data_IF_349288135897
#
_entry.id   IF_349288135897
#
_cell.length_a   1.000
_cell.length_b   1.000
_cell.length_c   1.000
_cell.angle_alpha   90.00
_cell.angle_beta   90.00
_cell.angle_gamma   90.00
#
_symmetry.space_group_name_H-M   'P 1'
#
loop_
_entity.id
_entity.type
_entity.pdbx_description
1 polymer ?
#
# COMPACT_ATOMS: atom_id res chain seq x y z
N UNK A 1 3.00 -11.33 -14.90
CA UNK A 1 1.73 -10.69 -13.89
C UNK A 1 2.24 -9.04 -12.98
N UNK A 2 1.30 -8.62 -12.59
CA UNK A 2 0.76 -7.41 -11.83
C UNK A 2 0.39 -7.89 -10.68
N UNK A 3 0.90 -7.05 -9.38
CA UNK A 3 0.89 -7.29 -7.95
C UNK A 3 1.17 -6.30 -6.84
N UNK A 4 -0.08 -5.58 -6.98
CA UNK A 4 -0.04 -4.97 -5.14
C UNK A 4 0.16 -5.39 -4.58
N UNK A 5 1.68 -4.78 -3.50
CA UNK A 5 2.09 -5.58 -2.63
C UNK A 5 1.71 -4.60 -1.40
N UNK A 6 1.17 -5.01 -0.20
CA UNK A 6 1.19 -4.14 0.94
C UNK A 6 2.79 -4.50 1.64
N UNK A 7 3.69 -3.25 1.79
CA UNK A 7 5.30 -3.46 2.57
C UNK A 7 4.91 -3.30 3.97
N UNK A 8 3.77 -3.72 4.78
CA UNK A 8 3.74 -3.34 6.27
C UNK A 8 3.87 -2.19 6.62
N UNK A 9 4.04 -1.97 8.23
CA UNK A 9 3.77 -0.70 8.55
C UNK A 9 5.09 -0.48 8.98
N UNK A 10 6.09 -0.80 8.56
CA UNK A 10 7.87 -0.23 8.18
C UNK A 10 8.67 -1.21 8.77
N UNK A 11 8.49 -2.18 9.82
CA UNK A 11 9.77 -3.28 10.23
C UNK A 11 9.64 -4.24 8.94
N UNK A 12 10.64 -4.82 8.41
CA UNK A 12 10.92 -4.99 7.12
C UNK A 12 10.19 -7.26 7.42
N UNK A 13 10.41 -7.31 8.48
CA UNK A 13 9.95 -8.80 9.45
C UNK A 13 8.36 -9.05 9.75
N UNK A 14 7.18 -7.77 8.87
CA UNK A 14 6.53 -7.63 9.15
C UNK A 14 5.51 -7.47 7.81
N UNK A 15 6.30 -7.69 6.90
CA UNK A 15 5.54 -8.16 5.75
C UNK A 15 5.18 -9.67 5.36
N UNK A 16 3.96 -9.60 4.90
CA UNK A 16 3.62 -10.64 4.72
C UNK A 16 4.41 -12.11 4.02
N UNK A 17 4.19 -13.22 4.52
CA UNK A 17 4.86 -14.89 3.38
C UNK A 17 4.91 -14.56 2.19
N UNK A 18 3.72 -14.20 1.62
CA UNK A 18 3.82 -13.94 0.37
C UNK A 18 4.23 -12.45 -0.40
N UNK A 19 3.78 -11.25 0.32
CA UNK A 19 4.51 -10.56 0.09
C UNK A 19 5.92 -10.39 -0.30
N UNK A 20 6.90 -11.11 0.47
CA UNK A 20 8.37 -11.30 0.83
C UNK A 20 8.85 -11.68 -0.70
N UNK A 21 8.27 -13.33 -0.90
CA UNK A 21 7.68 -14.13 -1.96
C UNK A 21 7.73 -13.32 -3.34
N UNK A 22 6.77 -12.67 -3.56
CA UNK A 22 6.54 -11.95 -4.78
C UNK A 22 7.97 -11.13 -4.67
N UNK A 23 8.26 -10.31 -3.49
CA UNK A 23 9.63 -9.30 -3.74
C UNK A 23 10.71 -10.01 -4.56
N UNK A 24 11.01 -11.22 -4.09
CA UNK A 24 12.08 -12.03 -4.29
C UNK A 24 11.96 -12.59 -5.65
N UNK A 25 10.85 -13.01 -6.47
CA UNK A 25 10.58 -12.81 -7.60
C UNK A 25 10.34 -12.37 -8.49
N UNK A 26 10.00 -10.53 -8.09
CA UNK A 26 9.85 -9.48 -9.24
C UNK A 26 10.89 -9.41 -10.34
N UNK A 27 11.08 -9.15 -11.46
CA UNK A 27 11.89 -8.52 -12.22
C UNK A 27 11.55 -7.19 -12.66
N UNK A 28 10.41 -6.54 -11.76
CA UNK A 28 10.29 -5.01 -12.03
C UNK A 28 9.50 -4.48 -10.43
N UNK A 29 10.48 -3.52 -9.48
CA UNK A 29 9.31 -2.99 -8.26
C UNK A 29 9.00 -1.71 -8.56
N UNK A 30 8.12 -0.96 -8.20
CA UNK A 30 7.51 0.01 -8.45
C UNK A 30 7.21 0.47 -6.57
N UNK A 31 8.03 1.04 -6.17
CA UNK A 31 7.66 1.39 -4.62
C UNK A 31 7.10 2.89 -4.81
N UNK A 32 6.39 2.87 -3.27
CA UNK A 32 5.58 4.25 -3.15
C UNK A 32 6.30 5.39 -2.37
N UNK A 33 7.80 5.33 -2.86
CA UNK A 33 8.36 5.83 -2.09
C UNK A 33 8.86 6.14 -0.85
N UNK A 34 9.17 7.64 0.39
CA UNK A 34 9.88 7.52 1.11
C UNK A 34 9.10 6.84 2.58
N UNK A 35 8.04 6.30 2.61
CA UNK A 35 7.13 5.38 3.20
C UNK A 35 7.70 4.48 3.28
N UNK A 36 8.21 3.95 2.20
CA UNK A 36 8.09 2.15 2.21
C UNK A 36 9.96 2.22 2.80
N UNK A 37 10.17 0.98 3.58
CA UNK A 37 11.28 0.80 4.35
C UNK A 37 12.05 0.12 3.16
N UNK A 38 13.35 1.07 3.12
CA UNK A 38 14.02 0.38 1.75
C UNK A 38 15.16 -0.98 1.83
N UNK A 39 15.22 -1.17 2.93
CA UNK A 39 15.51 -2.87 3.70
C UNK A 39 14.84 -3.88 2.70
N UNK A 40 13.17 -3.49 2.63
CA UNK A 40 12.50 -4.40 1.65
C UNK A 40 13.00 -4.80 0.38
N UNK A 41 13.89 -3.99 -0.04
CA UNK A 41 14.19 -3.51 -1.60
C UNK A 41 15.61 -4.59 -1.59
N UNK A 42 16.31 -5.03 -0.49
CA UNK A 42 17.66 -5.89 -0.41
C UNK A 42 17.01 -7.34 -0.57
N UNK A 43 15.70 -7.54 -0.58
CA UNK A 43 14.98 -8.78 -1.03
C UNK A 43 14.55 -9.36 -2.61
N UNK A 44 14.70 -7.91 -3.01
CA UNK A 44 15.00 -8.08 -4.50
C UNK A 44 15.84 -8.82 -5.51
N UNK A 45 16.05 -9.81 -6.42
CA UNK A 45 16.72 -10.31 -7.16
C UNK A 45 17.64 -9.43 -7.78
N UNK A 46 19.45 -9.63 -7.65
CA UNK A 46 20.14 -8.68 -8.45
C UNK A 46 19.46 -7.54 -9.81
N UNK A 47 18.93 -8.48 -11.12
CA UNK A 47 18.30 -7.70 -11.88
C UNK A 47 17.33 -7.21 -12.11
N UNK A 48 16.46 -7.39 -10.89
CA UNK A 48 15.08 -6.34 -10.74
C UNK A 48 15.19 -4.89 -10.93
N UNK A 49 14.35 -4.56 -11.97
CA UNK A 49 14.54 -3.07 -11.92
C UNK A 49 13.49 -2.23 -11.12
N UNK A 50 14.24 -1.19 -10.02
CA UNK A 50 13.40 -0.54 -8.92
C UNK A 50 13.39 0.43 -9.73
N UNK A 51 11.97 1.01 -9.41
CA UNK A 51 11.11 2.51 -9.84
C UNK A 51 10.50 3.48 -8.33
N UNK A 52 10.88 4.27 -7.96
CA UNK A 52 10.63 5.13 -7.31
C UNK A 52 9.27 5.98 -7.50
N UNK A 53 7.84 5.66 -7.71
CA UNK A 53 7.04 6.67 -7.77
C UNK A 53 6.40 7.65 -7.15
N UNK A 54 7.45 8.26 -6.45
CA UNK A 54 7.57 9.37 -5.63
C UNK A 54 8.22 10.48 -6.87
N UNK A 55 8.89 10.16 -7.88
CA UNK A 55 9.10 10.90 -8.53
C UNK A 55 8.64 10.30 -9.61
N UNK A 56 7.25 10.63 -10.16
CA UNK A 56 6.48 9.51 -11.54
C UNK A 56 5.14 9.95 -11.30
N UNK A 57 4.79 10.16 -12.59
CA UNK A 57 3.48 10.54 -12.58
C UNK A 57 2.81 9.43 -12.95
N UNK A 58 1.15 9.03 -12.44
CA UNK A 58 0.71 7.70 -13.11
C UNK A 58 0.60 7.35 -14.59
N UNK A 59 0.60 8.23 -15.30
CA UNK A 59 1.42 7.25 -16.82
C UNK A 59 2.27 6.87 -16.81
N UNK A 60 3.69 7.53 -16.30
CA UNK A 60 4.40 6.73 -16.25
C UNK A 60 4.65 5.37 -15.20
N UNK A 61 4.04 5.52 -14.68
CA UNK A 61 4.22 4.36 -13.48
C UNK A 61 3.07 3.01 -14.60
N UNK A 62 2.06 3.17 -15.32
CA UNK A 62 1.05 2.77 -15.75
C UNK A 62 2.25 2.08 -16.98
N UNK A 63 2.62 2.87 -17.59
CA UNK A 63 3.51 2.85 -18.86
C UNK A 63 4.46 1.60 -18.47
N UNK A 64 5.43 1.88 -17.17
CA UNK A 64 6.52 0.76 -16.79
C UNK A 64 5.29 -0.72 -16.63
N UNK A 65 4.38 -0.42 -16.45
CA UNK A 65 2.93 -1.90 -16.13
C UNK A 65 3.13 -2.80 -17.21
N UNK A 66 2.58 -1.53 -18.03
CA UNK A 66 2.08 -2.63 -19.06
C UNK A 66 3.30 -2.75 -20.08
N UNK A 67 4.23 -2.33 -20.61
CA UNK A 67 5.41 -2.15 -20.82
C UNK A 67 5.87 -3.81 -20.20
N UNK A 68 5.94 -4.02 -18.94
CA UNK A 68 6.87 -5.20 -18.12
C UNK A 68 5.79 -6.38 -18.53
N UNK A 69 4.49 -6.20 -18.37
CA UNK A 69 3.22 -7.08 -18.47
C UNK A 69 3.55 -7.29 -20.12
N UNK A 70 3.63 -6.70 -21.43
CA UNK A 70 4.10 -7.58 -22.40
C UNK A 70 5.43 -8.02 -22.65
N UNK A 71 6.64 -8.00 -21.97
CA UNK A 71 7.14 -8.06 -21.44
C UNK A 71 7.48 -9.29 -21.26
N UNK A 72 6.28 -10.22 -20.93
CA UNK A 72 6.30 -11.58 -19.87
C UNK A 72 6.89 -11.87 -18.17
N UNK A 73 7.03 -9.99 -17.66
CA UNK A 73 7.78 -9.75 -16.61
C UNK A 73 6.89 -9.76 -15.11
N UNK A 74 7.65 -10.68 -14.14
CA UNK A 74 6.50 -10.00 -12.42
C UNK A 74 6.96 -8.67 -12.39
N UNK A 75 5.80 -8.05 -11.95
CA UNK A 75 5.99 -6.51 -11.41
C UNK A 75 5.02 -6.40 -10.33
N UNK A 76 5.98 -6.08 -9.06
CA UNK A 76 5.29 -5.98 -7.60
C UNK A 76 5.39 -4.31 -7.74
N UNK A 77 4.11 -3.77 -7.61
CA UNK A 77 3.61 -2.34 -7.13
C UNK A 77 3.35 -2.43 -5.41
N UNK A 78 5.13 -1.88 -4.75
CA UNK A 78 4.68 -1.84 -3.20
C UNK A 78 4.54 -0.49 -2.52
N UNK A 79 2.72 -0.92 -1.67
CA UNK A 79 2.74 0.09 -1.27
C UNK A 79 2.93 -0.11 0.25
N UNK A 80 3.06 1.64 0.99
CA UNK A 80 3.24 1.25 2.62
C UNK A 80 2.14 0.73 3.25
N UNK A 81 2.31 -0.16 4.13
CA UNK A 81 1.03 -1.13 4.90
C UNK A 81 0.36 -1.85 4.10
N UNK A 82 -0.98 -1.41 3.63
CA UNK A 82 -1.82 -2.20 3.18
C UNK A 82 -2.19 -1.29 1.76
N UNK A 83 -2.22 -2.02 0.48
CA UNK A 83 -2.53 -1.18 -0.59
C UNK A 83 -4.05 -0.67 -0.55
N UNK A 84 -5.01 -1.26 -0.29
CA UNK A 84 -6.20 -0.92 0.16
C UNK A 84 -6.15 0.38 0.66
N UNK A 85 -5.63 0.94 1.63
CA UNK A 85 -5.62 1.83 2.51
C UNK A 85 -4.98 3.40 2.61
N UNK A 86 -5.65 3.73 1.86
CA UNK A 86 -4.71 5.47 1.28
C UNK A 86 -3.84 4.89 -0.02
N UNK A 87 -3.77 3.79 -0.27
CA UNK A 87 -2.80 3.53 -1.42
C UNK A 87 -2.65 3.97 -2.90
N UNK A 88 -3.97 5.02 -3.02
CA UNK A 88 -3.84 5.23 -4.51
C UNK A 88 -4.08 4.23 -5.53
N UNK A 89 -4.40 3.09 -5.40
CA UNK A 89 -4.48 2.04 -6.21
C UNK A 89 -5.85 2.10 -7.59
N UNK A 90 -6.97 2.66 -6.97
CA UNK A 90 -8.14 2.44 -7.95
C UNK A 90 -8.26 3.15 -9.11
N UNK A 91 -7.16 4.29 -9.39
CA UNK A 91 -6.95 4.83 -10.66
C UNK A 91 -6.06 3.77 -11.53
N UNK A 92 -4.96 3.04 -11.12
CA UNK A 92 -3.79 2.06 -11.80
C UNK A 92 -4.86 0.36 -11.72
N UNK A 93 -5.79 0.36 -11.19
CA UNK A 93 -6.59 -0.64 -11.68
C UNK A 93 -7.41 -0.75 -12.20
N UNK A 94 -7.95 0.65 -12.22
CA UNK A 94 -9.05 0.82 -13.50
C UNK A 94 -8.72 1.07 -14.77
N UNK A 95 -6.92 1.67 -14.80
CA UNK A 95 -6.65 1.94 -16.29
C UNK A 95 -6.11 0.29 -16.73
N UNK A 96 -5.62 -0.54 -15.80
CA UNK A 96 -5.41 -2.10 -16.44
C UNK A 96 -6.77 -2.70 -16.61
N UNK A 97 -7.79 -2.86 -15.77
CA UNK A 97 -8.89 -3.05 -16.10
C UNK A 97 -9.45 -2.77 -17.84
N UNK A 98 -9.43 -1.62 -18.25
CA UNK A 98 -9.34 -0.72 -19.35
C UNK A 98 -8.64 -1.46 -20.56
N UNK A 99 -6.96 -1.80 -20.28
CA UNK A 99 -6.41 -2.41 -20.55
C UNK A 99 -6.47 -4.11 -20.75
N UNK A 100 -7.66 -4.83 -20.44
CA UNK A 100 -7.32 -6.17 -20.30
C UNK A 100 -5.94 -6.71 -19.55
N UNK A 101 -5.69 -6.00 -18.90
CA UNK A 101 -4.47 -6.46 -18.43
C UNK A 101 -4.98 -7.17 -16.74
N UNK A 102 -4.23 -8.08 -16.46
CA UNK A 102 -4.83 -8.99 -15.01
C UNK A 102 -3.49 -8.47 -13.99
N UNK A 103 -4.41 -8.12 -13.32
CA UNK A 103 -3.64 -7.81 -12.16
C UNK A 103 -3.64 -8.62 -10.39
N UNK A 104 -3.00 -8.53 -9.45
CA UNK A 104 -3.66 -9.25 -8.10
C UNK A 104 -3.35 -8.29 -6.84
N UNK A 105 -3.96 -8.27 -6.07
CA UNK A 105 -4.06 -7.94 -4.74
C UNK A 105 -3.22 -8.68 -3.47
N UNK A 106 -2.18 -7.93 -3.10
CA UNK A 106 -1.57 -8.91 -2.34
C UNK A 106 -1.64 -7.87 -0.36
N UNK A 107 -2.92 -8.36 0.24
CA UNK A 107 -2.61 -7.05 1.87
C UNK A 107 -1.50 -7.58 2.22
N UNK A 108 -1.40 -6.43 3.04
CA UNK A 108 0.14 -5.82 4.18
C UNK A 108 -1.19 -5.81 5.70
N UNK A 109 -0.02 -5.30 6.38
CA UNK A 109 -0.10 -5.09 7.92
C UNK A 109 -0.19 -3.66 7.95
N UNK A 110 -1.54 -3.21 7.88
CA UNK A 110 -1.70 -1.82 7.88
C UNK A 110 -1.00 -0.87 8.96
N UNK A 111 -0.72 0.03 9.34
CA UNK A 111 0.46 1.02 10.27
C UNK A 111 -0.83 1.27 11.37
N UNK A 112 -2.21 1.11 11.45
CA UNK A 112 -2.87 1.55 12.57
C UNK A 112 -2.43 -0.09 13.53
N UNK A 113 -2.13 -1.48 13.02
CA UNK A 113 -1.98 -2.59 13.21
C UNK A 113 -0.86 -2.54 13.92
N UNK A 114 0.29 -1.84 13.00
CA UNK A 114 1.82 -1.80 13.73
C UNK A 114 1.98 -0.97 15.06
N UNK A 115 0.97 0.44 14.85
CA UNK A 115 0.98 1.06 15.87
C UNK A 115 0.55 0.66 17.45
N UNK A 116 -0.68 -0.49 16.95
CA UNK A 116 -0.90 -0.74 18.32
C UNK A 116 -0.09 -1.99 18.71
N UNK A 117 0.44 -2.54 18.14
CA UNK A 117 1.11 -3.54 18.43
C UNK A 117 2.28 -3.09 19.20
N UNK A 118 3.12 -1.77 18.63
CA UNK A 118 3.72 -0.58 19.29
C UNK A 118 3.59 -0.41 20.49
N UNK A 119 2.52 -0.18 20.93
CA UNK A 119 1.53 0.59 22.10
C UNK A 119 0.92 -0.69 22.99
N UNK A 120 1.25 -1.72 22.41
CA UNK A 120 0.58 -2.73 23.26
C UNK A 120 -0.48 -2.65 23.84
N UNK A 121 -1.39 -1.86 22.82
CA UNK A 121 -3.09 -1.32 22.92
C UNK A 121 -4.26 -2.67 21.88
N UNK A 122 -5.36 -2.66 22.36
CA UNK A 122 -6.37 -3.00 22.13
C UNK A 122 -7.42 -1.97 21.48
N UNK A 123 -7.55 -2.45 20.18
CA UNK A 123 -8.71 -0.98 19.85
C UNK A 123 -10.08 -1.12 20.13
N UNK A 124 -10.02 -2.35 20.35
CA UNK A 124 -11.83 -3.11 20.58
C UNK A 124 -11.72 -3.60 22.06
N UNK A 125 -12.60 -2.85 22.84
CA UNK A 125 -12.30 -3.54 24.21
C UNK A 125 -13.80 -3.75 24.44
N UNK A 126 -14.52 -4.87 24.95
CA UNK A 126 -15.77 -5.27 25.57
C UNK A 126 -16.54 -4.13 26.30
N UNK A 127 -17.73 -3.93 26.11
CA UNK A 127 -18.43 -2.53 26.85
C UNK A 127 -17.80 -1.15 26.68
N UNK A 128 -16.64 -1.35 26.05
CA UNK A 128 -16.54 0.17 25.84
C UNK A 128 -16.20 0.84 24.40
N UNK A 129 -15.74 0.08 23.75
CA UNK A 129 -15.34 0.13 22.15
C UNK A 129 -15.71 -1.21 21.30
N UNK A 130 -16.80 -1.20 20.39
CA UNK A 130 -16.53 -2.35 19.59
C UNK A 130 -16.43 -1.16 18.04
N UNK A 131 -16.15 -0.40 17.75
CA UNK A 131 -15.84 0.18 16.21
C UNK A 131 -14.62 1.21 16.62
N UNK A 132 -14.02 0.60 15.17
CA UNK A 132 -12.64 1.26 14.85
C UNK A 132 -13.06 2.24 13.65
N UNK A 133 -12.45 3.05 13.46
CA UNK A 133 -13.04 4.45 12.47
C UNK A 133 -11.32 5.22 11.92
N UNK A 134 -11.20 4.29 10.62
CA UNK A 134 -9.85 5.25 9.51
C UNK A 134 -10.05 6.63 9.18
N UNK A 135 -9.80 7.28 9.39
CA UNK A 135 -9.34 8.64 8.95
C UNK A 135 -8.06 8.76 8.53
N UNK A 136 -8.01 9.68 7.08
CA UNK A 136 -7.15 10.20 6.92
C UNK A 136 -7.16 12.44 7.27
N UNK A 137 -6.11 12.76 7.84
CA UNK A 137 -6.51 14.19 7.47
C UNK A 137 -6.20 14.79 6.30
N UNK A 138 -7.44 15.62 5.95
CA UNK A 138 -7.25 16.26 4.70
C UNK A 138 -6.27 17.13 4.26
N UNK A 139 -5.83 16.72 2.77
CA UNK A 139 -4.99 17.50 2.29
C UNK A 139 -5.28 19.26 2.47
N UNK A 140 -4.19 19.97 1.81
CA UNK A 140 -4.46 21.06 1.91
C UNK A 140 -5.97 21.75 1.06
N UNK A 141 -6.19 21.01 0.51
CA UNK A 141 -7.57 21.28 -0.23
C UNK A 141 -8.89 20.95 0.14
N UNK A 142 -8.95 20.06 1.17
CA UNK A 142 -10.54 19.51 2.04
C UNK A 142 -10.80 20.24 3.29
N UNK A 143 -10.10 20.68 4.07
CA UNK A 143 -10.63 22.03 4.72
C UNK A 143 -12.32 22.74 4.58
N UNK A 144 -12.58 22.69 3.48
CA UNK A 144 -13.76 23.02 3.40
C UNK A 144 -14.72 22.17 3.63
N UNK A 145 -14.78 20.72 3.43
CA UNK A 145 -15.23 20.01 3.87
C UNK A 145 -14.91 18.89 5.25
N UNK A 146 -14.47 18.99 5.64
CA UNK A 146 -14.29 18.73 7.45
C UNK A 146 -15.66 19.64 8.24
N UNK A 147 -16.74 18.87 8.08
CA UNK A 147 -17.83 18.40 8.55
C UNK A 147 -17.03 18.45 10.14
N UNK A 148 -17.81 19.44 10.72
CA UNK A 148 -17.06 19.50 12.35
C UNK A 148 -16.53 17.57 12.65
N UNK A 149 -15.66 17.71 13.35
CA UNK A 149 -15.20 16.32 13.78
C UNK A 149 -16.63 16.02 14.29
N UNK A 150 -17.27 14.78 13.80
CA UNK A 150 -18.85 14.41 14.71
C UNK A 150 -17.96 14.53 16.14
N UNK A 151 -18.03 14.92 17.03
CA UNK A 151 -17.66 14.92 18.53
C UNK A 151 -18.26 13.84 18.94
N UNK A 152 -16.70 12.78 19.29
CA UNK A 152 -17.03 11.56 20.07
C UNK A 152 -17.73 11.79 20.92
N UNK A 153 -19.32 11.92 21.00
CA UNK A 153 -20.34 11.72 21.83
C UNK A 153 -19.74 10.58 22.29
N UNK A 154 -19.09 10.37 23.96
CA UNK A 154 -19.08 9.25 24.77
C UNK A 154 -20.84 9.25 24.76
N UNK A 155 -21.28 8.36 24.45
CA UNK A 155 -22.53 7.84 24.60
C UNK A 155 -22.26 7.46 25.98
N UNK A 156 -22.24 8.02 27.44
CA UNK A 156 -22.70 7.46 28.54
C UNK A 156 -23.60 6.29 28.62
#
# INVERSE_FOLDING_TARGET
MITFVGAGPGAEDLITVRGQRLLKEADIVIYAGSLVNPGLLKLCKEKCKIYNSAKMTLEEVLEVMVKGHGDGKEIVRLHTGDPCLYGAIREQMDELKKLEIPYEDCPGVSSFCGAAAALEAEYTLPGISQSVVITRMAGRLSLIHISEPTRLQLIS
#
